data_IF_633498317693
#
_entry.id   IF_633498317693
#
_cell.length_a   1.000
_cell.length_b   1.000
_cell.length_c   1.000
_cell.angle_alpha   90.00
_cell.angle_beta   90.00
_cell.angle_gamma   90.00
#
_symmetry.space_group_name_H-M   'P 1'
#
loop_
_entity.id
_entity.type
_entity.pdbx_description
1 polymer ?
#
# COMPACT_ATOMS: atom_id res chain seq x y z
N UNK A 1 -15.42 -0.40 -9.24
CA UNK A 1 -15.30 -1.02 -8.21
C UNK A 1 -14.11 -1.50 -7.28
N UNK A 2 -13.08 -1.38 -8.27
CA UNK A 2 -11.62 -1.47 -7.63
C UNK A 2 -11.30 -0.38 -6.66
N UNK A 3 -11.46 0.42 -6.78
CA UNK A 3 -11.01 1.60 -6.28
C UNK A 3 -11.51 1.63 -4.44
N UNK A 4 -13.06 1.76 -4.84
CA UNK A 4 -14.00 1.70 -3.67
C UNK A 4 -13.45 0.43 -2.70
N UNK A 5 -13.04 -0.80 -3.64
CA UNK A 5 -12.68 -2.22 -2.74
C UNK A 5 -11.19 -1.85 -2.21
N UNK A 6 -10.74 -1.16 -2.59
CA UNK A 6 -9.77 -0.72 -2.02
C UNK A 6 -9.18 0.55 -1.19
N UNK A 7 -10.05 1.43 -0.97
CA UNK A 7 -10.18 2.42 -0.02
C UNK A 7 -10.53 1.85 1.22
N UNK A 8 -12.07 0.84 1.01
CA UNK A 8 -12.09 0.32 2.52
C UNK A 8 -11.43 -0.33 2.62
N UNK A 9 -10.70 -1.41 2.37
CA UNK A 9 -9.23 -2.13 3.07
C UNK A 9 -8.71 -1.23 3.50
N UNK A 10 -8.15 -0.34 2.71
CA UNK A 10 -7.08 0.18 2.93
C UNK A 10 -7.23 0.64 4.36
N UNK A 11 -8.92 1.60 4.60
CA UNK A 11 -8.61 2.33 5.65
C UNK A 11 -9.10 1.15 7.07
N UNK A 12 -9.69 0.34 6.85
CA UNK A 12 -9.48 -0.76 7.86
C UNK A 12 -8.20 -1.27 8.05
N UNK A 13 -7.21 -1.89 7.21
CA UNK A 13 -5.92 -2.06 7.94
C UNK A 13 -5.07 -0.77 8.03
N UNK A 14 -5.48 0.34 7.81
CA UNK A 14 -4.72 1.48 8.27
C UNK A 14 -5.50 1.83 9.52
N UNK A 15 -6.14 1.74 10.03
CA UNK A 15 -6.76 1.74 11.48
C UNK A 15 -5.95 0.74 12.21
N UNK A 16 -5.94 -0.78 11.96
CA UNK A 16 -4.99 -1.70 12.52
C UNK A 16 -3.74 -1.55 12.84
N UNK A 17 -3.08 -0.64 11.22
CA UNK A 17 -1.27 -0.61 12.14
C UNK A 17 -1.41 0.33 12.65
N UNK A 18 -2.44 1.71 11.98
CA UNK A 18 -2.20 2.95 12.70
C UNK A 18 -2.05 2.83 14.32
N UNK A 19 -3.52 2.22 15.31
CA UNK A 19 -3.76 1.84 16.58
C UNK A 19 -1.56 1.26 17.19
N UNK A 20 -1.59 0.01 16.25
CA UNK A 20 -0.34 -0.51 16.73
C UNK A 20 0.85 0.32 16.74
N UNK A 21 1.30 1.17 15.85
CA UNK A 21 2.05 1.82 15.68
C UNK A 21 2.17 3.24 16.89
N UNK A 22 0.54 3.27 17.18
CA UNK A 22 0.71 4.67 18.42
C UNK A 22 1.18 3.79 19.23
N UNK A 23 0.72 3.09 19.45
CA UNK A 23 0.66 2.14 20.76
C UNK A 23 2.27 1.23 21.09
N UNK A 24 3.01 1.22 19.90
CA UNK A 24 4.51 0.99 20.59
C UNK A 24 5.56 2.18 20.16
N UNK A 25 5.06 3.61 20.07
CA UNK A 25 5.90 4.77 19.99
C UNK A 25 5.30 5.41 20.89
N UNK A 26 4.24 5.38 21.72
CA UNK A 26 3.67 6.23 22.84
C UNK A 26 3.17 7.48 22.13
N UNK A 27 2.75 7.24 20.96
CA UNK A 27 2.40 8.61 20.04
C UNK A 27 0.85 8.58 20.10
N UNK A 28 0.28 10.08 19.86
CA UNK A 28 -1.08 10.53 19.56
C UNK A 28 -1.79 9.34 18.55
N UNK A 29 -2.92 9.18 19.17
CA UNK A 29 -4.32 8.26 17.96
C UNK A 29 -5.33 9.56 17.38
N UNK A 30 -5.10 9.12 16.10
CA UNK A 30 -6.79 9.97 15.22
C UNK A 30 -7.40 9.28 14.26
N UNK A 31 -8.62 8.12 15.10
CA UNK A 31 -8.84 7.69 13.51
C UNK A 31 -9.15 8.06 12.48
N UNK A 32 -9.86 9.11 12.20
CA UNK A 32 -9.92 10.13 11.09
C UNK A 32 -8.74 10.40 10.30
N UNK A 33 -7.52 10.86 11.11
CA UNK A 33 -6.21 11.17 10.41
C UNK A 33 -5.76 10.30 10.02
N UNK A 34 -5.74 9.03 10.57
CA UNK A 34 -5.37 7.64 9.94
C UNK A 34 -6.14 7.19 9.09
N UNK A 35 -7.38 7.19 8.90
CA UNK A 35 -8.24 6.32 7.62
C UNK A 35 -7.98 7.02 6.72
N UNK A 36 -8.13 8.73 6.43
CA UNK A 36 -7.88 9.80 5.23
C UNK A 36 -6.19 9.24 4.71
N UNK A 37 -5.41 8.94 5.84
CA UNK A 37 -3.98 8.71 4.95
C UNK A 37 -3.86 7.49 4.41
N UNK A 38 -4.47 6.30 5.15
CA UNK A 38 -4.23 5.14 4.76
C UNK A 38 -4.70 4.77 3.79
N UNK A 39 -6.19 5.59 3.06
CA UNK A 39 -6.87 5.27 1.84
C UNK A 39 -6.15 6.06 0.93
N UNK A 40 -5.50 7.48 0.64
CA UNK A 40 -4.45 8.07 -0.08
C UNK A 40 -3.32 7.10 0.04
N UNK A 41 -2.46 6.42 0.54
CA UNK A 41 -1.48 5.75 0.13
C UNK A 41 -1.59 4.57 -0.60
N UNK A 42 -3.00 3.61 0.02
CA UNK A 42 -3.52 2.69 -0.90
C UNK A 42 -3.79 2.99 -2.05
N UNK A 43 -4.32 3.99 -2.82
CA UNK A 43 -4.82 4.43 -3.77
C UNK A 43 -3.61 4.63 -4.60
N UNK A 44 -2.28 5.26 -4.37
CA UNK A 44 -0.78 5.12 -4.36
C UNK A 44 -0.62 4.29 -4.83
N UNK A 45 -0.66 3.13 -4.20
CA UNK A 45 0.45 1.99 -4.21
C UNK A 45 -0.79 0.80 -5.22
N UNK A 46 -1.81 1.29 -5.73
CA UNK A 46 -2.23 0.60 -6.77
C UNK A 46 -1.37 0.88 -8.10
N UNK A 47 -0.95 2.05 -8.19
CA UNK A 47 -0.23 2.51 -9.32
C UNK A 47 1.41 2.64 -8.97
N UNK A 48 1.84 2.81 -8.12
CA UNK A 48 3.14 2.53 -7.65
C UNK A 48 3.49 0.94 -7.64
N UNK A 49 3.27 0.32 -7.52
CA UNK A 49 3.51 -1.04 -6.90
C UNK A 49 3.75 -1.93 -8.04
N UNK A 50 2.71 -1.91 -9.19
CA UNK A 50 2.78 -2.28 -10.78
C UNK A 50 3.82 -1.51 -11.66
N UNK A 51 4.16 -0.17 -11.50
CA UNK A 51 4.96 0.58 -11.82
C UNK A 51 6.62 -0.21 -11.56
N UNK A 52 7.17 -0.07 -10.33
CA UNK A 52 8.17 -1.11 -9.46
C UNK A 52 8.57 -1.68 -9.76
N UNK A 53 7.33 -2.95 -9.90
CA UNK A 53 7.49 -4.08 -9.86
C UNK A 53 7.83 -4.53 -11.47
N UNK A 54 7.26 -4.19 -12.52
CA UNK A 54 7.52 -3.94 -13.82
C UNK A 54 9.27 -3.56 -13.81
N UNK A 55 9.89 -2.66 -13.37
CA UNK A 55 11.13 -2.37 -13.49
C UNK A 55 12.17 -3.74 -12.44
N UNK A 56 12.08 -4.59 -11.98
CA UNK A 56 12.40 -5.62 -10.98
C UNK A 56 12.21 -6.82 -11.73
N UNK A 57 11.63 -6.99 -13.02
CA UNK A 57 11.09 -8.39 -13.67
C UNK A 57 12.92 -8.83 -14.19
N UNK A 58 13.48 -9.65 -13.65
CA UNK A 58 14.74 -10.20 -14.28
C UNK A 58 15.08 -10.20 -15.53
N UNK A 59 15.38 -9.12 -16.44
CA UNK A 59 15.34 -9.29 -18.12
C UNK A 59 15.85 -10.83 -18.24
N UNK A 60 14.39 -11.36 -18.86
CA UNK A 60 15.04 -12.90 -19.69
C UNK A 60 16.17 -12.87 -20.18
N UNK A 61 17.31 -13.82 -19.88
CA UNK A 61 18.47 -13.35 -21.18
C UNK A 61 17.57 -14.84 -21.76
N UNK A 62 17.20 -14.03 -22.56
CA UNK A 62 17.01 -15.39 -24.33
C UNK A 62 18.17 -15.22 -24.99
N UNK A 63 18.64 -16.60 -24.00
CA UNK A 63 20.40 -17.19 -24.37
C UNK A 63 19.08 -18.04 -26.50
N UNK A 64 19.04 -17.05 -27.39
CA UNK A 64 19.07 -17.76 -28.32
C UNK A 64 20.01 -18.94 -28.84
N UNK A 65 19.45 -20.12 -28.58
CA UNK A 65 20.00 -21.60 -28.47
C UNK A 65 19.66 -21.51 -30.26
N UNK A 66 20.82 -21.33 -30.83
CA UNK A 66 21.07 -21.40 -32.46
C UNK A 66 22.22 -22.40 -32.89
#
# INVERSE_FOLDING_TARGET
MKYITVAVWSAIFGEILGYIVSQLTNGGYSYITVAIIAIVVGEIAVYAIPALSGSASPKEVTATES
#
